data_IF_343482341408
#
_entry.id   IF_343482341408
#
_cell.length_a   1.000
_cell.length_b   1.000
_cell.length_c   1.000
_cell.angle_alpha   90.00
_cell.angle_beta   90.00
_cell.angle_gamma   90.00
#
_symmetry.space_group_name_H-M   'P 1'
#
loop_
_entity.id
_entity.type
_entity.pdbx_description
1 polymer ?
2 polymer ?
3 non-polymer ?
4 water ?
#
# COMPACT_ATOMS: atom_id res chain seq x y z
N UNK A 2 -10.22 13.07 19.95
CA UNK A 2 -11.36 13.59 20.78
C UNK A 2 -11.63 14.99 20.26
N UNK A 3 -12.87 15.49 20.48
CA UNK A 3 -13.33 16.77 19.98
C UNK A 3 -13.37 16.75 18.47
N UNK A 4 -12.24 16.38 17.86
CA UNK A 4 -12.05 16.32 16.42
C UNK A 4 -12.50 15.00 15.79
N UNK A 5 -12.45 13.88 16.50
CA UNK A 5 -12.87 12.60 15.93
C UNK A 5 -13.74 11.81 16.91
N UNK A 6 -14.40 10.78 16.40
CA UNK A 6 -15.24 9.88 17.18
C UNK A 6 -14.92 8.46 16.75
N UNK A 7 -14.82 7.54 17.69
CA UNK A 7 -14.59 6.13 17.37
C UNK A 7 -15.90 5.50 16.88
N UNK A 8 -15.80 4.76 15.78
CA UNK A 8 -16.91 4.08 15.15
C UNK A 8 -16.85 2.59 15.33
N UNK A 9 -15.84 2.07 16.01
CA UNK A 9 -15.88 0.66 16.40
C UNK A 9 -14.77 0.37 17.40
N UNK A 10 -14.92 -0.75 18.11
CA UNK A 10 -13.83 -1.36 18.86
C UNK A 10 -13.80 -2.87 18.62
N UNK A 11 -12.62 -3.40 18.44
CA UNK A 11 -12.53 -4.83 18.19
C UNK A 11 -11.27 -5.35 18.80
N UNK A 12 -11.30 -6.59 19.26
CA UNK A 12 -10.18 -7.29 19.88
C UNK A 12 -9.35 -8.02 18.83
N UNK A 13 -8.10 -7.62 18.68
CA UNK A 13 -7.21 -8.21 17.70
C UNK A 13 -5.75 -8.07 18.14
N UNK A 14 -4.94 -9.02 17.77
CA UNK A 14 -3.49 -8.86 17.78
C UNK A 14 -3.05 -8.21 16.48
N UNK A 15 -2.53 -7.02 16.59
CA UNK A 15 -2.08 -6.22 15.45
C UNK A 15 -0.67 -6.62 15.07
N UNK A 16 -0.49 -6.92 13.80
CA UNK A 16 0.81 -7.32 13.28
C UNK A 16 1.09 -6.56 12.01
N UNK A 17 2.36 -6.48 11.69
CA UNK A 17 2.84 -5.84 10.47
C UNK A 17 3.70 -6.88 9.79
N UNK A 18 3.79 -6.82 8.45
CA UNK A 18 4.51 -7.82 7.71
C UNK A 18 5.94 -7.29 7.55
N UNK A 19 6.93 -8.10 7.91
CA UNK A 19 8.31 -7.78 7.67
C UNK A 19 8.65 -8.28 6.26
N UNK A 20 8.67 -7.38 5.29
CA UNK A 20 8.91 -7.75 3.89
C UNK A 20 10.29 -8.35 3.72
N UNK A 21 11.27 -7.87 4.48
CA UNK A 21 12.64 -8.31 4.32
C UNK A 21 12.83 -9.76 4.76
N UNK A 22 12.18 -10.15 5.84
CA UNK A 22 12.34 -11.48 6.35
C UNK A 22 11.16 -12.36 6.08
N UNK A 23 10.14 -11.88 5.39
CA UNK A 23 9.01 -12.73 5.01
C UNK A 23 8.41 -13.38 6.26
N UNK A 24 8.03 -12.51 7.20
CA UNK A 24 7.29 -12.89 8.40
C UNK A 24 6.43 -11.77 8.93
N UNK A 25 5.33 -12.14 9.56
CA UNK A 25 4.54 -11.22 10.37
C UNK A 25 5.20 -10.99 11.73
N UNK A 26 5.13 -9.76 12.22
CA UNK A 26 5.75 -9.46 13.51
C UNK A 26 4.71 -8.67 14.29
N UNK A 27 4.73 -8.67 15.62
CA UNK A 27 3.78 -7.86 16.38
C UNK A 27 4.04 -6.35 16.23
N UNK A 28 2.98 -5.60 15.92
CA UNK A 28 3.08 -4.16 15.82
C UNK A 28 3.45 -3.55 17.17
N UNK A 29 4.46 -2.69 17.17
CA UNK A 29 4.95 -2.08 18.38
C UNK A 29 5.93 -2.89 19.20
N UNK A 30 6.17 -4.15 18.86
CA UNK A 30 7.24 -4.93 19.38
C UNK A 30 6.85 -6.07 20.24
N UNK A 31 5.69 -5.99 20.88
CA UNK A 31 5.29 -6.98 21.89
C UNK A 31 4.03 -7.70 21.41
N UNK A 32 4.05 -9.02 21.52
CA UNK A 32 2.90 -9.84 21.18
C UNK A 32 1.82 -9.68 22.24
N UNK A 33 0.59 -9.55 21.79
CA UNK A 33 -0.54 -9.33 22.69
C UNK A 33 -1.72 -8.75 21.98
N UNK A 34 -2.88 -8.88 22.63
CA UNK A 34 -4.07 -8.37 21.98
C UNK A 34 -4.18 -6.89 22.27
N UNK A 35 -4.79 -6.16 21.35
CA UNK A 35 -5.05 -4.73 21.43
C UNK A 35 -6.53 -4.43 21.17
N UNK A 36 -6.95 -3.25 21.61
CA UNK A 36 -8.30 -2.76 21.37
C UNK A 36 -8.16 -1.80 20.21
N UNK A 37 -8.71 -2.20 19.05
CA UNK A 37 -8.49 -1.50 17.78
C UNK A 37 -9.74 -0.71 17.44
N UNK A 38 -9.59 0.59 17.31
CA UNK A 38 -10.64 1.49 16.93
C UNK A 38 -10.45 1.92 15.48
N UNK A 39 -11.55 2.29 14.85
CA UNK A 39 -11.57 3.17 13.69
C UNK A 39 -12.14 4.44 14.22
N UNK A 40 -11.49 5.54 13.94
CA UNK A 40 -11.90 6.85 14.41
C UNK A 40 -12.25 7.68 13.18
N UNK A 41 -13.34 8.40 13.27
CA UNK A 41 -13.84 9.30 12.26
C UNK A 41 -13.49 10.73 12.64
N UNK A 42 -12.72 11.39 11.81
CA UNK A 42 -12.56 12.83 11.91
C UNK A 42 -13.80 13.40 11.23
N UNK A 43 -14.79 13.80 12.04
CA UNK A 43 -16.05 14.31 11.51
C UNK A 43 -15.85 15.48 10.54
N UNK A 44 -14.96 16.39 10.86
CA UNK A 44 -14.84 17.58 10.07
C UNK A 44 -14.34 17.35 8.66
N UNK A 45 -13.46 16.40 8.46
CA UNK A 45 -12.91 16.20 7.13
C UNK A 45 -13.49 14.99 6.46
N UNK A 46 -14.28 14.23 7.15
CA UNK A 46 -14.72 12.93 6.67
C UNK A 46 -13.52 12.06 6.35
N UNK A 47 -12.63 11.99 7.27
CA UNK A 47 -11.49 11.10 7.17
C UNK A 47 -11.51 10.13 8.35
N UNK A 48 -10.91 8.97 8.13
CA UNK A 48 -10.93 7.85 9.07
C UNK A 48 -9.50 7.36 9.29
N UNK A 49 -9.25 6.80 10.47
CA UNK A 49 -7.93 6.34 10.81
C UNK A 49 -8.15 5.15 11.72
N UNK A 50 -7.30 4.12 11.54
CA UNK A 50 -7.21 2.97 12.43
C UNK A 50 -6.18 3.35 13.52
N UNK A 51 -6.63 3.21 14.79
CA UNK A 51 -5.79 3.37 15.98
C UNK A 51 -5.98 2.20 16.95
N UNK A 52 -4.90 1.56 17.35
CA UNK A 52 -4.97 0.52 18.35
C UNK A 52 -3.99 0.64 19.51
N UNK A 53 -4.42 0.21 20.67
CA UNK A 53 -3.65 0.30 21.91
C UNK A 53 -3.65 -1.03 22.63
N UNK A 54 -2.47 -1.53 23.02
CA UNK A 54 -2.36 -2.80 23.75
C UNK A 54 -3.19 -2.73 25.01
N UNK A 55 -3.87 -3.82 25.31
CA UNK A 55 -4.75 -3.87 26.48
C UNK A 55 -3.97 -3.72 27.77
N UNK A 56 -2.80 -4.37 27.85
CA UNK A 56 -2.02 -4.43 29.07
C UNK A 56 -1.38 -3.09 29.33
N UNK A 57 -0.68 -2.52 28.37
CA UNK A 57 0.08 -1.31 28.69
C UNK A 57 -0.35 -0.07 27.94
N UNK A 58 -1.34 -0.13 27.03
CA UNK A 58 -1.94 1.02 26.36
C UNK A 58 -1.03 1.65 25.33
N UNK A 59 -0.06 0.93 24.84
CA UNK A 59 0.84 1.43 23.82
C UNK A 59 0.11 1.35 22.50
N UNK A 60 0.20 2.43 21.75
CA UNK A 60 -0.39 2.57 20.42
C UNK A 60 0.44 1.77 19.43
N UNK A 61 -0.06 0.63 19.00
CA UNK A 61 0.68 -0.22 18.07
C UNK A 61 0.36 0.09 16.61
N UNK A 62 -0.73 0.78 16.35
CA UNK A 62 -1.15 1.10 15.01
C UNK A 62 -1.87 2.43 15.04
N UNK A 63 -1.57 3.26 14.07
CA UNK A 63 -2.25 4.53 13.88
C UNK A 63 -2.01 4.82 12.39
N UNK A 64 -2.97 4.37 11.56
CA UNK A 64 -2.77 4.49 10.12
C UNK A 64 -4.05 4.99 9.49
N UNK A 65 -3.99 6.02 8.66
CA UNK A 65 -5.17 6.47 7.90
C UNK A 65 -5.76 5.37 7.01
N UNK A 66 -7.04 5.52 6.74
CA UNK A 66 -7.77 4.68 5.80
C UNK A 66 -7.93 5.53 4.54
N UNK A 67 -7.19 5.27 3.46
CA UNK A 67 -7.29 6.08 2.25
C UNK A 67 -8.45 5.61 1.35
N UNK A 68 -8.96 6.57 0.55
CA UNK A 68 -9.98 6.27 -0.46
C UNK A 68 -9.49 5.21 -1.43
N UNK A 69 -10.34 4.24 -1.69
CA UNK A 69 -9.99 3.15 -2.57
C UNK A 69 -9.32 1.94 -1.91
N UNK A 70 -9.00 2.01 -0.61
CA UNK A 70 -8.19 0.99 0.02
C UNK A 70 -8.80 -0.34 -0.29
N UNK A 71 -7.95 -1.32 -0.59
CA UNK A 71 -8.37 -2.72 -0.73
C UNK A 71 -8.15 -3.49 0.58
N UNK A 72 -9.25 -3.93 1.20
CA UNK A 72 -9.25 -4.57 2.51
C UNK A 72 -9.49 -6.06 2.28
N UNK A 73 -8.50 -6.84 2.62
CA UNK A 73 -8.54 -8.26 2.37
C UNK A 73 -9.01 -8.99 3.62
N UNK A 74 -10.19 -9.59 3.53
CA UNK A 74 -10.66 -10.47 4.57
C UNK A 74 -10.21 -11.87 4.18
N UNK A 75 -8.94 -12.16 4.48
CA UNK A 75 -8.32 -13.42 4.13
C UNK A 75 -9.04 -14.57 4.78
N UNK A 76 -9.34 -14.44 6.06
CA UNK A 76 -10.16 -15.38 6.80
C UNK A 76 -11.15 -14.59 7.62
N UNK A 77 -12.02 -15.34 8.32
CA UNK A 77 -13.04 -14.75 9.21
C UNK A 77 -12.47 -14.07 10.45
N UNK A 78 -11.23 -14.39 10.83
CA UNK A 78 -10.59 -13.76 11.94
C UNK A 78 -9.26 -13.08 11.62
N UNK A 79 -8.84 -13.03 10.35
CA UNK A 79 -7.58 -12.36 10.03
C UNK A 79 -7.76 -11.52 8.79
N UNK A 80 -7.78 -10.18 8.91
CA UNK A 80 -7.92 -9.29 7.81
C UNK A 80 -6.67 -8.44 7.69
N UNK A 81 -6.39 -8.01 6.50
CA UNK A 81 -5.14 -7.30 6.25
C UNK A 81 -5.37 -6.24 5.21
N UNK A 82 -4.54 -5.21 5.27
CA UNK A 82 -4.51 -4.22 4.21
C UNK A 82 -3.10 -3.65 4.07
N UNK A 83 -2.85 -2.96 2.97
CA UNK A 83 -1.55 -2.38 2.73
C UNK A 83 -1.63 -0.86 2.59
N UNK A 84 -0.46 -0.19 2.76
CA UNK A 84 -0.26 1.14 2.20
C UNK A 84 1.03 1.21 1.40
N UNK A 85 1.45 2.40 1.06
CA UNK A 85 2.76 2.54 0.43
C UNK A 85 3.92 2.18 1.36
N UNK A 86 3.67 2.12 2.66
CA UNK A 86 4.70 1.95 3.68
C UNK A 86 4.66 0.61 4.41
N UNK A 87 3.51 0.04 4.64
CA UNK A 87 3.44 -1.18 5.41
C UNK A 87 2.28 -2.07 4.94
N UNK A 88 2.34 -3.35 5.33
CA UNK A 88 1.22 -4.27 5.27
C UNK A 88 0.80 -4.55 6.70
N UNK A 89 -0.49 -4.37 6.97
CA UNK A 89 -1.03 -4.50 8.30
C UNK A 89 -1.94 -5.72 8.35
N UNK A 90 -1.92 -6.38 9.52
CA UNK A 90 -2.80 -7.52 9.76
C UNK A 90 -3.50 -7.43 11.09
N UNK A 91 -4.73 -7.86 11.13
CA UNK A 91 -5.47 -7.91 12.38
C UNK A 91 -5.87 -9.34 12.63
N UNK A 92 -5.35 -9.90 13.68
CA UNK A 92 -5.69 -11.25 14.11
C UNK A 92 -6.70 -11.11 15.21
N UNK A 93 -7.95 -11.21 14.85
CA UNK A 93 -9.03 -10.91 15.76
C UNK A 93 -9.28 -12.05 16.73
N UNK A 94 -9.68 -11.66 17.94
CA UNK A 94 -9.90 -12.67 18.95
C UNK A 94 -11.18 -13.46 18.82
N UNK A 95 -12.09 -13.10 17.96
CA UNK A 95 -13.25 -13.90 17.65
C UNK A 95 -13.75 -13.47 16.27
N UNK A 96 -14.77 -14.17 15.77
CA UNK A 96 -15.39 -13.75 14.50
C UNK A 96 -16.26 -12.54 14.72
N UNK A 97 -16.75 -12.36 15.94
CA UNK A 97 -17.57 -11.20 16.25
C UNK A 97 -16.74 -9.95 16.17
N UNK A 98 -15.54 -10.01 16.62
CA UNK A 98 -14.65 -8.87 16.57
C UNK A 98 -14.30 -8.55 15.15
N UNK A 99 -14.05 -9.54 14.34
CA UNK A 99 -13.78 -9.34 12.89
C UNK A 99 -14.92 -8.65 12.13
N UNK A 100 -16.16 -9.14 12.28
CA UNK A 100 -17.28 -8.54 11.60
C UNK A 100 -17.60 -7.16 12.12
N UNK A 101 -17.43 -6.92 13.38
CA UNK A 101 -17.61 -5.55 13.86
C UNK A 101 -16.60 -4.62 13.23
N UNK A 102 -15.31 -4.99 13.27
CA UNK A 102 -14.33 -4.13 12.62
C UNK A 102 -14.50 -4.11 11.10
N UNK A 103 -14.58 -5.27 10.46
CA UNK A 103 -14.78 -5.31 9.02
C UNK A 103 -15.96 -4.49 8.62
N UNK A 104 -17.07 -4.64 9.34
CA UNK A 104 -18.25 -3.85 9.03
C UNK A 104 -17.95 -2.37 9.12
N UNK A 105 -17.23 -1.97 10.18
CA UNK A 105 -16.89 -0.57 10.33
C UNK A 105 -15.99 -0.10 9.18
N UNK A 106 -15.00 -0.92 8.80
CA UNK A 106 -14.04 -0.56 7.76
C UNK A 106 -14.75 -0.39 6.40
N UNK A 107 -15.66 -1.27 6.08
CA UNK A 107 -16.35 -1.20 4.81
C UNK A 107 -17.25 0.03 4.75
N UNK A 108 -17.89 0.35 5.84
CA UNK A 108 -18.68 1.56 5.84
C UNK A 108 -17.82 2.80 5.55
N UNK A 109 -16.66 2.88 6.18
CA UNK A 109 -15.78 4.01 5.99
C UNK A 109 -15.32 4.10 4.56
N UNK A 110 -15.00 2.97 3.97
CA UNK A 110 -14.57 2.93 2.58
C UNK A 110 -15.71 3.31 1.63
N UNK A 111 -16.95 2.91 1.93
CA UNK A 111 -18.11 3.39 1.18
C UNK A 111 -18.37 4.88 1.37
N UNK A 112 -17.96 5.46 2.48
CA UNK A 112 -18.27 6.86 2.77
C UNK A 112 -17.16 7.83 2.36
N UNK A 113 -16.00 7.32 2.01
CA UNK A 113 -14.86 8.16 1.68
C UNK A 113 -15.07 8.68 0.31
N UNK B 6 7.96 18.80 -15.18
CA UNK B 6 9.31 18.49 -15.63
C UNK B 6 9.57 17.00 -15.41
N UNK B 7 9.91 16.31 -16.47
CA UNK B 7 10.31 14.92 -16.37
C UNK B 7 11.65 14.88 -15.63
N UNK B 8 11.81 13.90 -14.76
CA UNK B 8 13.07 13.68 -14.11
C UNK B 8 13.69 12.40 -14.56
N UNK B 9 13.00 11.59 -15.34
CA UNK B 9 13.61 10.42 -15.98
C UNK B 9 12.71 9.86 -17.08
N UNK B 10 13.32 9.01 -17.90
CA UNK B 10 12.61 8.11 -18.77
C UNK B 10 13.30 6.77 -18.69
N UNK B 11 12.49 5.73 -18.70
CA UNK B 11 13.00 4.38 -18.64
C UNK B 11 12.06 3.52 -19.47
N UNK B 12 12.64 2.51 -20.11
CA UNK B 12 11.92 1.52 -20.89
C UNK B 12 11.55 0.37 -20.00
N UNK B 13 10.27 0.07 -19.92
CA UNK B 13 9.79 -1.02 -19.09
C UNK B 13 8.43 -1.49 -19.57
N UNK B 14 8.12 -2.74 -19.37
CA UNK B 14 6.76 -3.23 -19.42
C UNK B 14 6.19 -3.07 -18.03
N UNK B 15 5.19 -2.23 -17.92
CA UNK B 15 4.49 -1.94 -16.66
C UNK B 15 3.45 -3.00 -16.41
N UNK B 16 3.40 -3.51 -15.19
CA UNK B 16 2.41 -4.50 -14.83
C UNK B 16 1.84 -4.24 -13.44
N UNK B 17 0.63 -4.74 -13.22
CA UNK B 17 -0.03 -4.67 -11.92
C UNK B 17 -0.33 -6.11 -11.51
N UNK B 18 -0.44 -6.36 -10.19
CA UNK B 18 -0.59 -7.71 -9.61
C UNK B 18 -2.07 -7.94 -9.42
N UNK B 19 -2.58 -9.08 -9.89
CA UNK B 19 -3.98 -9.47 -9.70
C UNK B 19 -4.03 -10.20 -8.37
N UNK B 20 -4.50 -9.52 -7.34
CA UNK B 20 -4.49 -10.11 -6.01
C UNK B 20 -5.27 -11.43 -6.00
N UNK B 21 -6.38 -11.49 -6.74
CA UNK B 21 -7.29 -12.61 -6.65
C UNK B 21 -6.73 -13.87 -7.29
N UNK B 22 -6.10 -13.73 -8.47
CA UNK B 22 -5.62 -14.82 -9.28
C UNK B 22 -4.14 -15.00 -9.16
N UNK B 23 -3.50 -14.21 -8.36
CA UNK B 23 -2.14 -14.43 -8.05
C UNK B 23 -1.32 -14.55 -9.33
N UNK B 24 -1.45 -13.53 -10.19
CA UNK B 24 -0.53 -13.37 -11.33
C UNK B 24 -0.37 -11.89 -11.68
N UNK B 25 0.76 -11.57 -12.33
CA UNK B 25 0.99 -10.24 -12.91
C UNK B 25 0.26 -10.16 -14.21
N UNK B 26 -0.32 -8.99 -14.45
CA UNK B 26 -1.11 -8.68 -15.65
C UNK B 26 -0.58 -7.39 -16.25
N UNK B 27 -0.57 -7.24 -17.57
CA UNK B 27 -0.06 -5.99 -18.17
C UNK B 27 -0.87 -4.75 -17.78
N UNK B 28 -0.18 -3.73 -17.32
CA UNK B 28 -0.87 -2.53 -16.94
C UNK B 28 -1.60 -1.96 -18.15
N UNK B 29 -2.86 -1.60 -17.99
CA UNK B 29 -3.64 -1.02 -19.09
C UNK B 29 -4.24 -2.02 -20.07
N UNK B 30 -3.93 -3.29 -19.97
CA UNK B 30 -4.61 -4.27 -20.73
C UNK B 30 -3.82 -4.88 -21.79
N UNK B 31 -2.78 -4.20 -22.29
CA UNK B 31 -1.99 -4.64 -23.42
C UNK B 31 -0.56 -4.84 -23.01
N UNK B 32 0.02 -5.99 -23.37
CA UNK B 32 1.41 -6.31 -23.17
C UNK B 32 2.25 -5.55 -24.17
N UNK B 33 3.33 -4.96 -23.70
CA UNK B 33 4.22 -4.15 -24.49
C UNK B 33 5.06 -3.27 -23.60
N UNK B 34 6.14 -2.78 -24.16
CA UNK B 34 6.96 -1.87 -23.38
C UNK B 34 6.37 -0.46 -23.44
N UNK B 35 6.57 0.31 -22.39
CA UNK B 35 6.15 1.70 -22.27
C UNK B 35 7.38 2.58 -21.99
N UNK B 36 7.26 3.90 -22.21
CA UNK B 36 8.27 4.85 -21.79
C UNK B 36 7.74 5.40 -20.47
N UNK B 37 8.42 5.06 -19.36
CA UNK B 37 7.98 5.38 -17.99
C UNK B 37 8.81 6.54 -17.42
N UNK B 38 8.12 7.61 -17.10
CA UNK B 38 8.72 8.81 -16.54
C UNK B 38 8.36 8.91 -15.05
N UNK B 39 9.18 9.64 -14.32
CA UNK B 39 8.77 10.28 -13.06
C UNK B 39 8.71 11.76 -13.35
N UNK B 40 7.62 12.38 -12.97
CA UNK B 40 7.40 13.81 -13.19
C UNK B 40 7.41 14.49 -11.84
N UNK B 41 8.10 15.61 -11.76
CA UNK B 41 8.17 16.42 -10.55
C UNK B 41 7.29 17.66 -10.76
N UNK B 42 6.30 17.85 -9.90
CA UNK B 42 5.59 19.12 -9.79
C UNK B 42 6.38 20.00 -8.83
N UNK B 43 7.18 20.93 -9.35
CA UNK B 43 7.99 21.85 -8.55
C UNK B 43 7.14 22.74 -7.63
N UNK B 44 5.97 23.16 -8.09
CA UNK B 44 5.14 24.04 -7.28
C UNK B 44 4.68 23.38 -5.98
N UNK B 45 4.35 22.10 -6.02
CA UNK B 45 3.89 21.38 -4.85
C UNK B 45 4.92 20.42 -4.29
N UNK B 46 6.03 20.21 -4.97
CA UNK B 46 6.98 19.16 -4.61
C UNK B 46 6.28 17.82 -4.48
N UNK B 47 5.50 17.49 -5.50
CA UNK B 47 4.89 16.18 -5.62
C UNK B 47 5.49 15.46 -6.84
N UNK B 48 5.49 14.11 -6.79
CA UNK B 48 6.02 13.32 -7.86
C UNK B 48 5.02 12.24 -8.29
N UNK B 49 5.01 11.98 -9.59
CA UNK B 49 4.06 11.05 -10.20
C UNK B 49 4.87 10.15 -11.11
N UNK B 50 4.52 8.86 -11.18
CA UNK B 50 5.04 7.93 -12.19
C UNK B 50 3.98 7.90 -13.27
N UNK B 51 4.41 8.19 -14.53
CA UNK B 51 3.53 8.12 -15.69
C UNK B 51 4.19 7.35 -16.84
N UNK B 52 3.53 6.33 -17.35
CA UNK B 52 3.98 5.64 -18.54
C UNK B 52 2.97 5.38 -19.65
N UNK B 53 3.45 5.43 -20.88
CA UNK B 53 2.64 5.25 -22.06
C UNK B 53 3.29 4.21 -22.97
N UNK B 54 2.45 3.36 -23.60
CA UNK B 54 2.94 2.35 -24.53
C UNK B 54 3.68 3.03 -25.67
N UNK B 55 4.80 2.48 -26.05
CA UNK B 55 5.54 3.12 -27.14
C UNK B 55 4.70 3.09 -28.41
N UNK B 56 3.96 1.97 -28.63
CA UNK B 56 3.29 1.68 -29.91
C UNK B 56 2.10 2.59 -30.11
N UNK B 57 1.21 2.63 -29.17
CA UNK B 57 -0.04 3.33 -29.34
C UNK B 57 -0.28 4.45 -28.36
N UNK B 58 0.65 4.73 -27.44
CA UNK B 58 0.66 5.89 -26.53
C UNK B 58 -0.40 5.82 -25.42
N UNK B 59 -0.89 4.63 -25.09
CA UNK B 59 -1.89 4.52 -24.04
C UNK B 59 -1.23 4.64 -22.68
N UNK B 60 -1.80 5.47 -21.82
CA UNK B 60 -1.25 5.71 -20.49
C UNK B 60 -1.57 4.49 -19.66
N UNK B 61 -0.55 3.68 -19.40
CA UNK B 61 -0.75 2.44 -18.64
C UNK B 61 -0.54 2.62 -17.15
N UNK B 62 0.08 3.71 -16.73
CA UNK B 62 0.37 3.97 -15.33
C UNK B 62 0.36 5.47 -15.09
N UNK B 63 -0.25 5.87 -13.99
CA UNK B 63 -0.33 7.28 -13.60
C UNK B 63 -0.64 7.25 -12.11
N UNK B 64 0.43 7.20 -11.32
CA UNK B 64 0.36 7.03 -9.87
C UNK B 64 1.23 8.06 -9.17
N UNK B 65 0.79 8.46 -7.98
CA UNK B 65 1.59 9.36 -7.18
C UNK B 65 2.62 8.58 -6.41
N UNK B 66 3.72 9.24 -6.14
CA UNK B 66 4.77 8.69 -5.29
C UNK B 66 4.67 9.34 -3.92
N UNK B 67 4.16 8.63 -2.90
CA UNK B 67 4.01 9.26 -1.59
C UNK B 67 5.27 9.19 -0.75
N UNK B 68 5.42 10.17 0.15
CA UNK B 68 6.52 10.20 1.09
C UNK B 68 6.49 8.93 1.88
N UNK B 69 7.66 8.35 2.09
CA UNK B 69 7.74 7.10 2.76
C UNK B 69 7.64 5.86 1.90
N UNK B 70 7.33 5.98 0.62
CA UNK B 70 7.08 4.81 -0.19
C UNK B 70 8.23 3.87 0.00
N UNK B 71 7.93 2.58 0.07
CA UNK B 71 8.93 1.50 0.04
C UNK B 71 9.03 1.01 -1.41
N UNK B 72 10.18 1.20 -2.02
CA UNK B 72 10.40 0.84 -3.40
C UNK B 72 11.23 -0.41 -3.40
N UNK B 73 10.65 -1.51 -3.84
CA UNK B 73 11.34 -2.79 -3.82
C UNK B 73 12.01 -3.07 -5.15
N UNK B 74 13.34 -3.10 -5.16
CA UNK B 74 14.14 -3.54 -6.31
C UNK B 74 14.39 -5.05 -6.16
N UNK B 75 13.35 -5.81 -6.53
CA UNK B 75 13.39 -7.24 -6.33
C UNK B 75 14.49 -7.90 -7.13
N UNK B 76 14.63 -7.52 -8.39
CA UNK B 76 15.78 -7.86 -9.21
C UNK B 76 16.31 -6.61 -9.90
N UNK B 77 17.43 -6.81 -10.61
CA UNK B 77 18.12 -5.71 -11.28
C UNK B 77 17.27 -5.08 -12.37
N UNK B 78 16.29 -5.82 -12.88
CA UNK B 78 15.42 -5.35 -13.96
C UNK B 78 13.94 -5.39 -13.62
N UNK B 79 13.56 -5.71 -12.40
CA UNK B 79 12.15 -5.68 -12.01
C UNK B 79 12.00 -5.08 -10.61
N UNK B 80 11.43 -3.88 -10.54
CA UNK B 80 11.18 -3.14 -9.33
C UNK B 80 9.67 -2.95 -9.13
N UNK B 81 9.28 -2.87 -7.90
CA UNK B 81 7.87 -2.91 -7.56
C UNK B 81 7.57 -1.97 -6.40
N UNK B 82 6.38 -1.43 -6.36
CA UNK B 82 5.94 -0.65 -5.21
C UNK B 82 4.45 -0.90 -5.07
N UNK B 83 3.88 -0.48 -3.92
CA UNK B 83 2.47 -0.66 -3.64
C UNK B 83 1.83 0.69 -3.41
N UNK B 84 0.49 0.67 -3.49
CA UNK B 84 -0.36 1.65 -2.81
C UNK B 84 -1.42 0.95 -1.96
N UNK B 85 -2.41 1.68 -1.51
CA UNK B 85 -3.52 1.09 -0.76
C UNK B 85 -4.48 0.24 -1.61
N UNK B 86 -4.38 0.30 -2.94
CA UNK B 86 -5.26 -0.41 -3.87
C UNK B 86 -4.57 -1.45 -4.73
N UNK B 87 -3.32 -1.22 -5.14
CA UNK B 87 -2.62 -2.10 -6.08
C UNK B 87 -1.11 -2.23 -5.77
N UNK B 88 -0.50 -3.28 -6.36
CA UNK B 88 0.94 -3.44 -6.44
C UNK B 88 1.38 -3.26 -7.88
N UNK B 89 2.33 -2.39 -8.11
CA UNK B 89 2.78 -2.06 -9.45
C UNK B 89 4.17 -2.64 -9.66
N UNK B 90 4.42 -3.01 -10.89
CA UNK B 90 5.72 -3.55 -11.26
C UNK B 90 6.20 -2.96 -12.56
N UNK B 91 7.51 -2.72 -12.61
CA UNK B 91 8.18 -2.21 -13.80
C UNK B 91 9.18 -3.27 -14.17
N UNK B 92 8.95 -3.90 -15.30
CA UNK B 92 9.84 -4.88 -15.91
C UNK B 92 10.64 -4.12 -16.95
N UNK B 93 11.85 -3.75 -16.60
CA UNK B 93 12.69 -2.91 -17.41
C UNK B 93 13.35 -3.69 -18.55
N UNK B 94 13.59 -2.96 -19.64
CA UNK B 94 14.23 -3.51 -20.83
C UNK B 94 15.73 -3.67 -20.73
N UNK B 95 16.33 -3.07 -19.75
CA UNK B 95 17.73 -3.32 -19.46
C UNK B 95 18.01 -2.85 -18.03
N UNK B 96 19.21 -3.15 -17.54
CA UNK B 96 19.57 -2.64 -16.23
C UNK B 96 19.82 -1.17 -16.30
N UNK B 97 20.18 -0.65 -17.45
CA UNK B 97 20.43 0.79 -17.55
C UNK B 97 19.16 1.53 -17.29
N UNK B 98 18.06 1.01 -17.86
CA UNK B 98 16.75 1.60 -17.65
C UNK B 98 16.33 1.50 -16.21
N UNK B 99 16.57 0.36 -15.60
CA UNK B 99 16.34 0.16 -14.15
C UNK B 99 17.10 1.16 -13.30
N UNK B 100 18.41 1.31 -13.50
CA UNK B 100 19.16 2.23 -12.69
C UNK B 100 18.75 3.63 -12.95
N UNK B 101 18.43 3.97 -14.17
CA UNK B 101 17.92 5.30 -14.44
C UNK B 101 16.64 5.54 -13.64
N UNK B 102 15.70 4.65 -13.71
CA UNK B 102 14.47 4.87 -12.98
C UNK B 102 14.65 4.77 -11.48
N UNK B 103 15.18 3.66 -10.99
CA UNK B 103 15.41 3.51 -9.54
C UNK B 103 16.18 4.66 -8.98
N UNK B 104 17.22 5.12 -9.64
CA UNK B 104 17.99 6.25 -9.12
C UNK B 104 17.11 7.51 -9.03
N UNK B 105 16.20 7.69 -9.99
CA UNK B 105 15.30 8.85 -9.95
C UNK B 105 14.29 8.72 -8.83
N UNK B 106 13.81 7.50 -8.59
CA UNK B 106 12.81 7.25 -7.57
C UNK B 106 13.38 7.54 -6.23
N UNK B 107 14.61 7.14 -6.01
CA UNK B 107 15.35 7.34 -4.78
C UNK B 107 15.65 8.80 -4.51
N UNK B 108 15.96 9.56 -5.51
CA UNK B 108 16.10 10.98 -5.31
C UNK B 108 14.78 11.62 -4.89
N UNK B 109 13.70 11.19 -5.52
CA UNK B 109 12.40 11.72 -5.18
C UNK B 109 12.01 11.34 -3.78
N UNK B 110 12.21 10.09 -3.44
CA UNK B 110 11.89 9.62 -2.11
C UNK B 110 12.77 10.25 -1.03
N UNK B 111 13.97 10.73 -1.38
CA UNK B 111 14.76 11.56 -0.52
C UNK B 111 14.27 13.01 -0.45
N UNK B 112 13.50 13.46 -1.43
CA UNK B 112 13.12 14.85 -1.55
C UNK B 112 11.68 15.11 -1.09
N UNK B 113 10.88 14.04 -0.92
CA UNK B 113 9.58 14.07 -0.28
C UNK B 113 9.77 14.52 1.14
N UNK C 3 4.93 -9.11 -3.91
CA UNK C 3 4.71 -10.36 -4.59
C UNK C 3 5.93 -10.64 -5.34
N UNK C 4 6.22 -11.93 -5.61
CA UNK C 4 7.41 -12.32 -6.43
C UNK C 4 7.29 -11.96 -7.87
N UNK C 5 8.37 -11.53 -8.47
CA UNK C 5 8.46 -11.15 -9.90
C UNK C 5 7.96 -12.21 -10.79
N UNK C 6 7.60 -11.79 -12.01
CA UNK C 6 7.18 -12.75 -13.12
C UNK C 6 8.17 -13.87 -13.30
N UNK D 3 0.21 -11.01 1.79
CA UNK D 3 0.88 -12.15 2.25
C UNK D 3 -0.07 -13.00 2.91
N UNK D 4 0.20 -14.26 3.03
CA UNK D 4 -0.67 -15.17 3.74
C UNK D 4 -0.71 -14.90 5.17
N UNK D 5 -1.82 -15.23 5.80
CA UNK D 5 -1.87 -15.05 7.29
C UNK D 5 -0.73 -15.68 8.05
N UNK D 6 -0.50 -15.22 9.28
CA UNK D 6 0.53 -15.66 10.24
C UNK D 6 0.77 -17.14 10.53
#
# INVERSE_FOLDING_TARGET
>A
GSMSEQSICQARAAVMVYDDANKKWVPAGGSTGFSRVHIYHHTGNNTFRVVGRKIQDHQVVINCAIPKGLKYNQATQTFHQWRDARQVYGLNFGSKEDANVFASAMMHALEVL
>B
GSMSEQSICQARAAVMVYDDANKKWVPAGGSTGFSRVHIYHHTGNNTFRVVGRKIQDHQVVINCAIPKGLKYNQATQTFHQWRDARQVYGLNFGSKEDANVFASAMMHALEVL
>C
XXPPPPX
>D
XXPPPPX
#
